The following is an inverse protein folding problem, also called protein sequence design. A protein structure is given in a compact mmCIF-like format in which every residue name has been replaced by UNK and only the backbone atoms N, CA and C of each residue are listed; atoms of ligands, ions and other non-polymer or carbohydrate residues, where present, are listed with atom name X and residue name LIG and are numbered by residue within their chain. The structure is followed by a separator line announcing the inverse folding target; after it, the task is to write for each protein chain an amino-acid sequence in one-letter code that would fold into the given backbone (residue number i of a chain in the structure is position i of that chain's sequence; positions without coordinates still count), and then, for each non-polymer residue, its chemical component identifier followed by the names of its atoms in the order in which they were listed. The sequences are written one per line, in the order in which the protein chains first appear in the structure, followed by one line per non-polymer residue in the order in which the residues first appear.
data_IF_700428516462
#
_entry.id   IF_700428516462
#
_cell.length_a   1.000
_cell.length_b   1.000
_cell.length_c   1.000
_cell.angle_alpha   90.00
_cell.angle_beta   90.00
_cell.angle_gamma   90.00
#
_symmetry.space_group_name_H-M   'P 1'
#
loop_
_entity.id
_entity.type
_entity.pdbx_description
1 polymer ?
#
# COMPACT_ATOMS: atom_id res chain seq x y z
N UNK A 1 20.23 10.43 8.33
CA UNK A 1 19.28 9.88 7.99
C UNK A 1 18.45 10.31 6.30
N UNK A 2 17.90 9.31 5.82
CA UNK A 2 16.46 9.87 4.79
C UNK A 2 17.28 9.80 3.25
N UNK A 3 16.72 8.84 2.52
CA UNK A 3 16.53 8.59 0.99
C UNK A 3 16.06 7.20 0.57
N UNK A 4 14.69 7.40 0.90
CA UNK A 4 13.92 6.16 0.22
C UNK A 4 12.31 6.51 0.50
N UNK A 5 11.86 7.48 0.85
CA UNK A 5 10.36 7.94 1.27
C UNK A 5 9.82 7.87 0.01
N UNK A 6 8.60 7.26 0.07
CA UNK A 6 7.71 7.18 -1.13
C UNK A 6 6.54 7.96 -0.42
N UNK A 7 6.57 9.34 -0.95
CA UNK A 7 4.99 10.17 -0.72
C UNK A 7 3.87 9.82 -2.03
N UNK A 8 2.92 9.03 -1.44
CA UNK A 8 1.53 8.90 -2.26
C UNK A 8 0.83 9.89 -1.73
N UNK A 9 0.03 10.62 -2.83
CA UNK A 9 -1.12 11.71 -2.34
C UNK A 9 -2.51 11.06 -2.78
N UNK A 10 -3.59 11.00 -1.71
CA UNK A 10 -4.78 10.31 -1.61
C UNK A 10 -5.68 11.47 -1.61
N UNK A 11 -6.97 11.24 -1.69
CA UNK A 11 -7.97 11.90 -1.22
C UNK A 11 -8.32 11.49 -0.35
N UNK A 12 -9.40 12.64 1.01
CA UNK A 12 -9.89 12.25 1.98
C UNK A 12 -10.59 11.03 2.03
N UNK A 13 -11.84 11.03 0.99
CA UNK A 13 -12.19 9.60 1.16
C UNK A 13 -11.53 8.33 0.79
N UNK A 14 -10.68 8.13 0.19
CA UNK A 14 -9.70 7.24 -0.05
C UNK A 14 -9.20 7.02 1.44
N UNK A 15 -8.39 7.79 1.76
CA UNK A 15 -7.68 7.48 3.12
C UNK A 15 -9.15 7.35 4.06
N UNK A 16 -9.94 7.42 4.23
CA UNK A 16 -11.15 6.62 5.48
C UNK A 16 -10.97 5.38 4.81
N UNK A 17 -11.91 5.07 3.71
CA UNK A 17 -11.80 3.45 3.31
C UNK A 17 -10.67 2.73 3.50
N UNK A 18 -9.57 3.28 3.11
CA UNK A 18 -8.14 2.51 3.20
C UNK A 18 -8.02 2.54 4.70
N UNK A 19 -8.48 3.52 5.54
CA UNK A 19 -7.64 2.91 7.24
C UNK A 19 -8.89 2.31 7.77
N UNK A 20 -10.15 1.55 7.25
CA UNK A 20 -11.64 0.63 7.77
C UNK A 20 -10.80 -0.25 7.29
N UNK A 21 -10.28 -0.42 5.54
CA UNK A 21 -10.05 -1.30 5.34
C UNK A 21 -8.61 -2.16 5.94
N UNK A 22 -8.02 -1.02 6.47
CA UNK A 22 -6.44 -2.13 6.95
C UNK A 22 -6.91 -2.21 8.83
N UNK A 23 -7.53 -1.44 9.33
CA UNK A 23 -8.03 -2.13 10.61
C UNK A 23 -9.18 -3.03 10.47
N UNK A 24 -9.79 -3.33 9.65
CA UNK A 24 -10.66 -4.83 9.43
C UNK A 24 -9.03 -5.61 9.32
N UNK A 25 -8.09 -5.96 8.04
CA UNK A 25 -7.21 -6.96 8.33
C UNK A 25 -6.39 -7.20 9.43
N UNK A 26 -5.83 -6.13 10.44
CA UNK A 26 -5.09 -5.83 11.39
C UNK A 26 -5.62 -6.55 12.93
N UNK A 27 -7.23 -6.83 12.57
CA UNK A 27 -8.10 -7.24 13.64
C UNK A 27 -8.70 -9.09 13.29
N UNK A 28 -8.73 -9.48 12.04
CA UNK A 28 -9.00 -10.11 11.33
C UNK A 28 -8.09 -11.18 10.66
N UNK A 29 -7.02 -10.84 10.33
CA UNK A 29 -6.18 -11.31 9.55
C UNK A 29 -6.37 -11.55 7.57
N UNK A 30 -7.72 -11.00 7.61
CA UNK A 30 -8.63 -11.40 6.54
C UNK A 30 -8.58 -10.46 5.44
N UNK A 31 -8.38 -10.78 4.48
CA UNK A 31 -7.80 -9.73 3.41
C UNK A 31 -8.94 -9.73 1.81
N UNK A 32 -10.58 -9.50 1.98
CA UNK A 32 -11.22 -9.65 2.04
C UNK A 32 -12.10 -8.11 1.43
N UNK A 33 -12.26 -8.14 0.00
CA UNK A 33 -13.19 -7.29 -0.46
C UNK A 33 -14.88 -7.09 0.35
N UNK A 34 -15.07 -6.37 0.96
CA UNK A 34 -16.67 -6.59 1.52
C UNK A 34 -17.48 -5.06 0.44
N UNK A 35 -16.63 -4.41 -0.01
CA UNK A 35 -17.02 -2.91 -0.23
C UNK A 35 -16.74 -3.06 -2.06
N UNK A 36 -17.44 -2.27 -3.02
CA UNK A 36 -16.92 -1.68 -4.15
C UNK A 36 -16.05 -0.10 -3.79
N UNK A 37 -16.14 0.50 -2.84
CA UNK A 37 -15.56 1.79 -2.33
C UNK A 37 -14.04 0.89 -1.99
N UNK A 38 -13.81 0.13 -1.26
CA UNK A 38 -12.37 -0.39 -0.75
C UNK A 38 -11.41 -1.33 -2.53
N UNK A 39 -12.75 -1.71 -3.22
CA UNK A 39 -11.92 -1.61 -4.67
C UNK A 39 -11.22 -1.16 -5.47
N UNK A 40 -12.48 0.52 -5.54
CA UNK A 40 -12.04 1.41 -5.76
C UNK A 40 -10.45 1.99 -5.93
N UNK A 41 -10.45 2.25 -4.25
CA UNK A 41 -9.24 2.84 -3.53
C UNK A 41 -7.96 1.53 -3.94
N UNK A 42 -7.75 0.41 -3.98
CA UNK A 42 -7.11 -0.52 -4.27
C UNK A 42 -6.35 0.05 -5.32
N UNK A 43 -7.60 -0.02 -6.54
CA UNK A 43 -7.18 0.42 -7.97
C UNK A 43 -6.71 1.49 -8.23
N UNK A 44 -7.08 2.37 -7.44
CA UNK A 44 -6.01 3.47 -7.71
C UNK A 44 -4.70 3.78 -7.07
N UNK A 45 -4.48 3.15 -5.81
CA UNK A 45 -3.49 3.03 -5.67
C UNK A 45 -2.73 2.25 -5.96
N UNK A 46 -3.06 1.47 -7.13
CA UNK A 46 -1.96 0.53 -7.85
C UNK A 46 -1.91 1.52 -8.65
N UNK A 47 -3.00 2.44 -9.35
CA UNK A 47 -2.37 3.13 -10.26
C UNK A 47 -1.29 4.46 -10.25
N UNK A 48 -1.36 4.47 -9.10
CA UNK A 48 -0.27 5.24 -8.40
C UNK A 48 0.89 5.14 -8.38
N UNK A 49 0.99 3.65 -7.89
CA UNK A 49 2.13 2.92 -7.42
C UNK A 49 3.03 2.54 -9.38
N UNK A 50 2.10 2.48 -10.09
CA UNK A 50 2.39 2.47 -11.61
C UNK A 50 3.23 3.69 -12.06
N UNK A 51 2.76 4.57 -11.82
CA UNK A 51 3.07 6.04 -12.11
C UNK A 51 4.54 6.36 -11.54
N UNK A 52 4.71 5.89 -10.46
CA UNK A 52 5.96 6.02 -9.65
C UNK A 52 7.07 4.83 -10.29
N UNK A 53 6.63 3.78 -10.96
CA UNK A 53 7.59 2.38 -11.76
C UNK A 53 8.94 3.19 -12.69
N UNK A 54 8.71 4.71 -12.55
CA UNK A 54 10.32 5.03 -13.48
C UNK A 54 11.24 4.87 -12.70
N UNK A 55 10.96 4.80 -11.27
CA UNK A 55 12.26 4.19 -10.49
C UNK A 55 12.90 3.42 -10.44
N UNK A 56 13.98 2.55 -10.03
CA UNK A 56 14.50 1.53 -10.21
C UNK A 56 14.10 1.15 -8.58
N UNK A 57 13.50 0.16 -8.96
CA UNK A 57 12.77 -0.56 -7.25
C UNK A 57 13.70 -1.46 -6.87
N UNK A 58 13.93 -2.29 -5.83
CA UNK A 58 14.58 -3.11 -5.10
C UNK A 58 13.92 -4.28 -5.52
N UNK A 59 14.03 -5.53 -5.91
CA UNK A 59 13.37 -6.82 -5.96
C UNK A 59 12.26 -7.24 -5.03
N UNK A 60 11.26 -8.04 -4.72
CA UNK A 60 10.44 -8.20 -3.83
C UNK A 60 11.36 -8.81 -2.59
N UNK A 61 12.20 -10.26 -3.18
CA UNK A 61 13.46 -10.62 -1.99
C UNK A 61 13.92 -9.68 -1.23
N UNK A 62 14.89 -8.52 -1.63
CA UNK A 62 15.61 -7.85 -1.31
C UNK A 62 14.89 -7.08 -0.06
N UNK A 63 13.12 -6.57 -0.70
CA UNK A 63 12.47 -5.48 0.11
C UNK A 63 11.98 -6.43 0.52
N UNK A 64 11.23 -7.52 0.95
CA UNK A 64 10.31 -8.52 1.87
C UNK A 64 11.84 -8.66 2.92
N UNK A 65 12.74 -9.00 2.97
CA UNK A 65 14.66 -9.09 3.80
C UNK A 65 14.25 -7.96 4.85
N UNK A 66 14.39 -7.02 4.66
CA UNK A 66 14.62 -5.46 4.86
C UNK A 66 13.51 -5.36 5.72
N UNK A 67 12.24 -5.38 5.66
CA UNK A 67 11.25 -5.78 6.22
C UNK A 67 10.95 -6.53 7.71
N UNK A 68 11.69 -7.64 7.32
CA UNK A 68 11.54 -8.59 8.37
C UNK A 68 13.19 -8.68 9.36
N UNK A 69 13.99 -7.59 9.32
CA UNK A 69 14.87 -7.38 9.90
C UNK A 69 16.67 -8.19 9.18
N UNK A 70 16.59 -8.92 8.26
CA UNK A 70 16.99 -9.90 8.21
C UNK A 70 18.98 -9.51 6.61
N UNK A 71 18.92 -8.07 7.23
CA UNK A 71 19.75 -6.87 6.33
C UNK A 71 20.37 -6.15 7.35
#
# INVERSE_FOLDING_TARGET
MAESDVVIQITVPEAVVLDSFLRRFAETDELTIQDQAEQQVLWNLQCLFEKLTDREWPSIESASAVLRGEV
#
